data_IF_020638020661
#
_entry.id   IF_020638020661
#
_cell.length_a   1.000
_cell.length_b   1.000
_cell.length_c   1.000
_cell.angle_alpha   90.00
_cell.angle_beta   90.00
_cell.angle_gamma   90.00
#
_symmetry.space_group_name_H-M   'P 1'
#
loop_
_entity.id
_entity.type
_entity.pdbx_description
1 polymer ?
#
# COMPACT_ATOMS: atom_id res chain seq x y z
N UNK A 1 -25.57 13.17 -8.10
CA UNK A 1 -24.33 12.80 -8.52
C UNK A 1 -23.16 12.00 -8.41
N UNK A 2 -22.28 12.58 -6.96
CA UNK A 2 -21.62 11.61 -6.42
C UNK A 2 -22.41 10.45 -5.67
N UNK A 3 -23.36 10.32 -4.93
CA UNK A 3 -24.06 9.20 -4.58
C UNK A 3 -24.14 7.92 -5.71
N UNK A 4 -24.86 8.65 -7.19
CA UNK A 4 -25.49 7.75 -8.28
C UNK A 4 -24.08 7.11 -8.61
N UNK A 5 -23.29 8.33 -8.22
CA UNK A 5 -21.82 7.34 -9.34
C UNK A 5 -21.20 6.30 -8.61
N UNK A 6 -21.25 6.06 -7.04
CA UNK A 6 -21.41 5.03 -6.29
C UNK A 6 -21.64 4.11 -6.27
N UNK A 7 -23.41 3.89 -6.48
CA UNK A 7 -23.88 3.31 -6.73
C UNK A 7 -23.47 2.41 -8.10
N UNK A 8 -23.38 2.91 -8.84
CA UNK A 8 -22.94 2.62 -10.39
C UNK A 8 -21.95 1.78 -10.95
N UNK A 9 -20.81 2.37 -9.51
CA UNK A 9 -19.61 1.72 -9.44
C UNK A 9 -19.83 0.17 -8.76
N UNK A 10 -20.40 -0.04 -8.04
CA UNK A 10 -21.26 -1.17 -6.79
C UNK A 10 -21.75 -1.86 -7.91
N UNK A 11 -22.66 -1.54 -8.53
CA UNK A 11 -23.44 -2.42 -9.28
C UNK A 11 -22.98 -2.99 -10.93
N UNK A 12 -22.08 -1.91 -10.86
CA UNK A 12 -21.07 -2.93 -12.31
C UNK A 12 -19.32 -2.76 -11.71
N UNK A 13 -19.75 -4.27 -11.14
CA UNK A 13 -18.67 -4.47 -10.55
C UNK A 13 -17.26 -5.16 -11.40
N UNK A 14 -17.60 -5.42 -12.57
CA UNK A 14 -16.85 -5.66 -13.93
C UNK A 14 -16.39 -4.27 -14.20
N UNK A 15 -17.01 -3.09 -14.48
CA UNK A 15 -16.26 -1.47 -15.16
C UNK A 15 -14.94 -1.32 -13.46
N UNK A 16 -15.58 -1.69 -12.01
CA UNK A 16 -14.55 -1.56 -11.11
C UNK A 16 -13.26 -2.00 -11.14
N UNK A 17 -13.46 -3.47 -11.25
CA UNK A 17 -12.51 -4.52 -11.91
C UNK A 17 -11.46 -4.26 -13.07
N UNK A 18 -12.09 -3.64 -13.78
CA UNK A 18 -11.21 -3.68 -14.95
C UNK A 18 -10.80 -2.17 -15.01
N UNK A 19 -11.34 -0.90 -14.64
CA UNK A 19 -10.40 0.43 -14.13
C UNK A 19 -9.12 -0.43 -13.38
N UNK A 20 -9.82 -0.66 -11.83
CA UNK A 20 -8.47 -1.06 -11.23
C UNK A 20 -7.45 -1.84 -11.67
N UNK A 21 -7.67 -2.85 -12.51
CA UNK A 21 -7.06 -3.73 -12.94
C UNK A 21 -5.87 -2.82 -14.14
N UNK A 22 -6.37 -2.29 -15.12
CA UNK A 22 -5.64 -1.68 -15.70
C UNK A 22 -4.52 -0.22 -15.10
N UNK A 23 -5.49 0.20 -14.51
CA UNK A 23 -4.52 1.12 -13.25
C UNK A 23 -3.07 0.13 -12.46
N UNK A 24 -3.54 -0.32 -11.97
CA UNK A 24 -3.02 -1.79 -10.87
C UNK A 24 -2.38 -2.99 -11.01
N UNK A 25 -1.65 -3.14 -12.89
CA UNK A 25 -1.76 -4.16 -12.93
C UNK A 25 -1.19 -5.47 -12.29
N UNK A 26 -0.44 -5.31 -11.42
CA UNK A 26 0.00 -5.94 -10.26
C UNK A 26 -0.88 -7.05 -8.78
N UNK A 27 -2.08 -6.00 -9.51
CA UNK A 27 -3.17 -5.92 -8.29
C UNK A 27 -3.48 -7.86 -7.92
N UNK A 28 -3.33 -8.73 -6.79
CA UNK A 28 -4.35 -9.26 -6.38
C UNK A 28 -4.01 -9.73 -4.99
N UNK A 29 -5.25 -10.04 -4.14
CA UNK A 29 -5.39 -9.94 -2.93
C UNK A 29 -4.66 -11.19 -2.53
N UNK A 30 -3.57 -11.09 -1.38
CA UNK A 30 -3.27 -12.28 -0.30
C UNK A 30 -4.28 -13.11 -0.01
N UNK A 31 -4.22 -13.89 -0.18
CA UNK A 31 -5.24 -15.37 0.34
C UNK A 31 -4.86 -16.19 1.32
N UNK A 32 -3.08 -16.23 1.84
CA UNK A 32 -2.43 -17.20 2.45
C UNK A 32 -2.60 -16.59 3.67
N UNK A 33 -1.94 -15.34 4.07
CA UNK A 33 -1.16 -14.71 4.99
C UNK A 33 -2.03 -13.43 5.83
N UNK A 34 -2.98 -12.59 4.97
CA UNK A 34 -4.09 -12.07 5.44
C UNK A 34 -4.64 -12.64 6.71
N UNK A 35 -4.77 -12.13 8.36
CA UNK A 35 -5.35 -12.61 8.82
C UNK A 35 -7.07 -12.72 8.79
N UNK A 36 -7.88 -11.50 8.36
CA UNK A 36 -9.22 -11.86 8.07
C UNK A 36 -9.31 -13.27 6.47
N UNK A 37 -8.73 -12.86 5.84
CA UNK A 37 -8.69 -14.34 5.02
C UNK A 37 -8.58 -15.44 5.27
N UNK A 38 -7.37 -15.69 5.90
CA UNK A 38 -7.18 -16.84 6.95
C UNK A 38 -7.96 -17.17 7.85
N UNK A 39 -8.70 -16.39 8.41
CA UNK A 39 -9.64 -16.99 9.16
C UNK A 39 -11.07 -17.05 8.54
N UNK A 40 -11.21 -16.57 7.21
CA UNK A 40 -12.20 -16.73 6.26
C UNK A 40 -12.12 -18.64 5.83
N UNK A 41 -10.12 -18.50 5.98
CA UNK A 41 -10.14 -20.18 5.19
C UNK A 41 -10.56 -21.09 5.59
N UNK A 42 -9.81 -20.64 6.83
CA UNK A 42 -9.78 -22.17 8.68
C UNK A 42 -11.01 -21.91 9.32
N UNK A 43 -12.00 -21.41 8.92
CA UNK A 43 -13.38 -21.59 9.13
C UNK A 43 -14.15 -22.82 8.67
N UNK A 44 -14.54 -23.55 9.72
CA UNK A 44 -15.30 -25.02 9.47
C UNK A 44 -16.80 -24.40 9.63
N UNK A 45 -17.18 -23.47 10.25
CA UNK A 45 -18.43 -22.87 10.51
C UNK A 45 -19.44 -21.91 9.02
N UNK A 46 -18.17 -22.28 8.20
CA UNK A 46 -19.25 -21.87 6.56
C UNK A 46 -18.49 -22.14 5.57
N UNK A 47 -19.75 -22.47 4.48
CA UNK A 47 -19.20 -23.33 3.35
C UNK A 47 -18.08 -22.47 2.14
N UNK A 48 -17.81 -23.33 1.67
CA UNK A 48 -17.01 -23.15 0.33
C UNK A 48 -17.71 -21.88 -0.53
N UNK A 49 -18.67 -21.33 -0.95
CA UNK A 49 -19.46 -20.76 -1.27
C UNK A 49 -19.20 -19.44 -0.32
N UNK A 50 -19.72 -19.80 0.93
CA UNK A 50 -19.45 -18.44 1.51
C UNK A 50 -18.07 -17.59 1.63
N UNK A 51 -17.24 -18.68 1.80
CA UNK A 51 -15.77 -18.17 1.38
C UNK A 51 -15.44 -17.41 0.77
N UNK A 52 -15.77 -17.82 -0.53
CA UNK A 52 -16.05 -17.30 -1.76
C UNK A 52 -16.34 -15.97 -1.73
N UNK A 53 -17.26 -15.73 -1.30
CA UNK A 53 -18.36 -14.28 -1.23
C UNK A 53 -17.58 -13.80 -0.32
N UNK A 54 -17.00 -14.27 0.86
CA UNK A 54 -16.53 -13.01 1.53
C UNK A 54 -15.28 -12.58 1.16
N UNK A 55 -14.32 -13.21 0.09
CA UNK A 55 -12.84 -12.80 -0.13
C UNK A 55 -13.20 -11.89 -1.14
N UNK A 56 -14.22 -12.57 -2.46
CA UNK A 56 -14.47 -11.66 -3.43
C UNK A 56 -15.62 -10.07 -2.56
N UNK A 57 -15.57 -10.33 -1.34
CA UNK A 57 -16.50 -8.34 -0.89
C UNK A 57 -15.23 -8.01 -0.75
N UNK A 58 -13.81 -8.97 0.29
CA UNK A 58 -13.01 -7.74 0.21
C UNK A 58 -12.25 -7.38 -0.53
N UNK A 59 -12.35 -8.09 -1.87
CA UNK A 59 -12.09 -7.51 -3.13
C UNK A 59 -12.21 -6.33 -3.55
N UNK A 60 -13.70 -6.29 -3.96
CA UNK A 60 -14.58 -5.48 -4.18
C UNK A 60 -14.28 -4.14 -3.01
N UNK A 61 -14.15 -4.17 -1.63
CA UNK A 61 -14.18 -3.36 -1.09
C UNK A 61 -12.94 -2.27 -0.98
N UNK A 62 -11.34 -3.08 -1.83
CA UNK A 62 -10.24 -2.70 -1.72
C UNK A 62 -10.18 -1.78 -3.10
N UNK A 63 -11.02 -2.73 -4.17
CA UNK A 63 -10.71 -1.76 -5.13
C UNK A 63 -11.58 -0.28 -5.15
N UNK A 64 -13.06 -0.51 -4.45
CA UNK A 64 -13.72 0.53 -4.12
C UNK A 64 -12.78 1.77 -3.88
N UNK A 65 -12.48 1.72 -2.21
CA UNK A 65 -11.25 1.99 -1.53
C UNK A 65 -10.44 2.52 -2.60
N UNK A 66 -9.96 2.10 -3.59
CA UNK A 66 -8.63 2.94 -4.35
C UNK A 66 -9.11 3.45 -5.37
N UNK A 67 -10.46 3.42 -5.92
CA UNK A 67 -11.15 4.32 -7.11
C UNK A 67 -11.45 6.35 -6.08
N UNK A 68 -11.53 5.66 -4.89
CA UNK A 68 -12.13 7.13 -4.21
C UNK A 68 -10.85 7.62 -3.38
N UNK A 69 -9.38 6.97 -3.69
CA UNK A 69 -8.18 7.66 -3.02
C UNK A 69 -7.66 8.07 -4.60
N UNK A 70 -8.23 7.59 -5.53
CA UNK A 70 -7.82 8.11 -6.85
C UNK A 70 -8.39 9.55 -7.50
N UNK A 71 -9.83 9.61 -6.88
CA UNK A 71 -10.54 10.45 -7.27
C UNK A 71 -9.87 11.87 -5.84
N UNK A 72 -10.13 11.57 -4.45
CA UNK A 72 -9.36 12.42 -3.98
C UNK A 72 -8.11 12.49 -4.48
N UNK A 73 -7.19 12.21 -4.89
CA UNK A 73 -5.91 12.11 -5.33
C UNK A 73 -5.47 13.38 -6.47
N UNK A 74 -6.69 13.52 -7.36
CA UNK A 74 -6.70 14.22 -8.49
C UNK A 74 -7.42 15.74 -7.96
N UNK A 75 -8.30 15.55 -7.19
CA UNK A 75 -8.78 16.93 -6.76
C UNK A 75 -7.66 17.78 -5.46
N UNK A 76 -6.77 17.03 -5.35
CA UNK A 76 -6.11 17.34 -3.96
C UNK A 76 -4.92 18.14 -4.73
N UNK A 77 -4.71 17.36 -5.66
CA UNK A 77 -3.38 17.69 -6.20
C UNK A 77 -3.07 18.76 -7.27
N UNK A 78 -4.33 19.21 -7.37
CA UNK A 78 -4.70 20.74 -7.99
C UNK A 78 -4.78 21.95 -6.94
N UNK A 79 -4.19 21.50 -5.92
CA UNK A 79 -4.27 22.58 -4.31
C UNK A 79 -2.85 22.40 -3.78
N UNK A 80 -1.95 21.65 -4.55
CA UNK A 80 -0.37 21.37 -3.94
C UNK A 80 -0.28 20.22 -3.17
N UNK A 81 -1.44 19.29 -3.04
CA UNK A 81 -1.78 18.47 -1.71
C UNK A 81 -1.34 16.76 -2.63
N UNK A 82 -0.09 16.19 -2.40
CA UNK A 82 0.13 15.40 -3.29
C UNK A 82 -0.41 13.63 -1.93
N UNK A 83 -1.45 13.14 -2.58
CA UNK A 83 -1.58 11.51 -1.65
C UNK A 83 -1.06 10.64 -2.20
N UNK A 84 0.30 9.87 -1.56
CA UNK A 84 1.20 9.05 -2.33
C UNK A 84 1.16 7.75 -1.42
N UNK A 85 0.59 6.78 -2.39
CA UNK A 85 0.73 5.57 -2.92
C UNK A 85 1.67 4.74 -2.23
N UNK A 86 1.99 4.06 -0.84
CA UNK A 86 2.69 3.57 -0.66
C UNK A 86 2.65 1.64 -0.46
N UNK A 87 3.94 1.19 0.31
CA UNK A 87 3.74 -0.36 0.37
C UNK A 87 3.04 -1.26 -0.91
N UNK A 88 2.63 -2.05 -0.35
CA UNK A 88 1.78 -3.47 -1.62
C UNK A 88 1.42 -2.82 -2.89
N UNK A 89 0.20 -1.83 -2.66
CA UNK A 89 -0.60 -0.72 -3.89
C UNK A 89 0.50 -0.24 -4.12
N UNK A 90 1.32 0.09 -4.20
CA UNK A 90 2.22 1.01 -4.72
C UNK A 90 3.34 0.17 -5.67
N UNK A 91 3.75 -1.02 -5.49
CA UNK A 91 3.97 -2.10 -5.94
C UNK A 91 2.59 -2.46 -7.15
N UNK A 92 1.70 -2.77 -6.54
CA UNK A 92 1.01 -3.23 -7.51
C UNK A 92 0.76 -2.47 -8.52
N UNK A 93 1.16 -1.14 -8.75
CA UNK A 93 0.55 -0.03 -9.52
C UNK A 93 1.72 -0.21 -10.13
N UNK A 94 2.64 -0.10 -9.54
CA UNK A 94 3.95 0.19 -10.85
C UNK A 94 4.70 -0.74 -11.55
N UNK A 95 3.86 -2.16 -11.06
CA UNK A 95 4.93 -3.62 -11.54
C UNK A 95 3.45 -4.20 -12.16
N UNK A 96 4.14 -4.81 -13.41
CA UNK A 96 2.79 -5.73 -14.58
C UNK A 96 2.46 -7.17 -13.67
N UNK A 97 3.93 -7.37 -12.85
CA UNK A 97 3.96 -8.96 -12.06
C UNK A 97 2.89 -9.08 -11.06
N UNK A 98 1.98 -9.86 -10.63
CA UNK A 98 1.22 -9.84 -9.47
C UNK A 98 1.61 -9.62 -7.76
N UNK A 99 1.54 -9.41 -7.40
CA UNK A 99 2.11 -8.85 -5.98
C UNK A 99 1.06 -8.26 -4.84
N UNK A 100 0.93 -9.94 -4.22
CA UNK A 100 -0.51 -10.09 -2.73
C UNK A 100 0.12 -8.64 -1.74
N UNK A 101 -1.48 -8.31 -1.84
CA UNK A 101 -1.36 -7.09 -0.66
C UNK A 101 -2.69 -6.60 -0.50
N UNK A 102 -3.16 -6.72 0.71
CA UNK A 102 -4.81 -6.14 1.15
C UNK A 102 -5.16 -5.13 1.57
N UNK A 103 -3.98 -4.63 2.28
CA UNK A 103 -4.27 -3.21 2.60
C UNK A 103 -3.58 -1.92 2.03
N UNK A 104 -4.12 -0.89 2.04
CA UNK A 104 -4.08 0.54 1.75
C UNK A 104 -2.79 1.17 2.17
N UNK A 105 -1.71 1.39 1.90
CA UNK A 105 -0.83 2.28 2.71
C UNK A 105 -0.67 3.72 1.37
N UNK A 106 -1.12 4.76 2.52
CA UNK A 106 -0.98 6.07 1.78
C UNK A 106 -0.44 7.26 2.74
N UNK A 107 -0.10 8.07 1.69
CA UNK A 107 0.98 8.94 2.37
C UNK A 107 0.63 10.56 2.04
N UNK A 108 -0.05 11.84 3.07
CA UNK A 108 -0.25 12.90 2.49
C UNK A 108 0.74 13.82 2.89
N UNK A 109 1.40 14.06 1.37
CA UNK A 109 2.22 15.52 1.74
C UNK A 109 1.91 16.33 1.48
N UNK A 110 1.81 17.75 1.62
CA UNK A 110 1.57 18.95 1.16
C UNK A 110 2.71 19.95 2.01
N UNK A 111 3.48 21.02 1.23
CA UNK A 111 4.13 21.68 2.02
C UNK A 111 2.96 23.32 2.43
N UNK A 112 2.00 23.31 2.14
CA UNK A 112 0.76 24.77 2.26
C UNK A 112 -0.35 24.58 3.53
N UNK A 113 -0.30 22.83 3.59
CA UNK A 113 -1.75 22.24 4.11
C UNK A 113 -1.31 21.54 5.51
N UNK A 114 -2.26 21.50 6.48
CA UNK A 114 -1.68 20.77 7.89
C UNK A 114 -2.15 19.45 7.06
N UNK A 115 -0.82 18.39 7.01
CA UNK A 115 -1.31 16.58 6.66
C UNK A 115 -2.13 16.23 7.76
N UNK A 116 -1.93 16.30 8.93
CA UNK A 116 -2.50 15.60 9.94
C UNK A 116 -3.99 15.98 9.53
N UNK A 117 -4.52 17.21 9.28
CA UNK A 117 -5.84 17.66 9.57
C UNK A 117 -6.36 16.67 8.45
N UNK A 118 -6.11 17.04 7.14
CA UNK A 118 -5.85 16.47 5.60
C UNK A 118 -6.61 14.57 5.93
N UNK A 119 -5.06 13.84 6.55
CA UNK A 119 -5.80 12.88 6.40
C UNK A 119 -6.68 12.71 7.58
N UNK A 120 -7.09 13.09 8.65
CA UNK A 120 -8.32 13.46 9.71
C UNK A 120 -9.57 13.48 8.54
N UNK A 121 -9.73 14.35 7.64
CA UNK A 121 -10.94 14.58 6.98
C UNK A 121 -11.10 13.64 6.08
N UNK A 122 -9.81 13.02 4.98
CA UNK A 122 -9.72 12.10 3.96
C UNK A 122 -10.48 10.59 4.64
N UNK A 123 -9.83 10.40 6.04
CA UNK A 123 -10.48 9.35 6.50
C UNK A 123 -12.06 9.18 6.99
N UNK A 124 -12.31 10.58 7.18
CA UNK A 124 -13.87 10.10 8.02
C UNK A 124 -14.57 10.01 6.55
N UNK A 125 -14.01 10.92 5.58
CA UNK A 125 -15.04 11.20 3.82
C UNK A 125 -14.92 9.78 3.38
N UNK A 126 -13.52 8.93 4.04
CA UNK A 126 -13.64 7.44 3.30
C UNK A 126 -14.57 6.49 3.99
N UNK A 127 -14.70 6.99 5.45
CA UNK A 127 -15.15 6.18 6.25
C UNK A 127 -17.09 6.27 5.99
N UNK A 128 -17.35 7.93 5.70
CA UNK A 128 -18.58 7.92 5.25
C UNK A 128 -19.15 7.63 4.09
N UNK A 129 -18.34 7.58 2.92
CA UNK A 129 -18.37 6.75 1.90
C UNK A 129 -19.19 5.71 1.50
N UNK A 130 -18.16 4.68 2.44
CA UNK A 130 -18.18 3.42 3.01
C UNK A 130 -19.62 2.88 3.85
N UNK A 131 -19.91 3.94 4.26
CA UNK A 131 -21.06 4.00 5.49
C UNK A 131 -22.25 4.41 4.73
N UNK A 132 -22.78 5.03 3.72
CA UNK A 132 -23.34 4.81 2.66
C UNK A 132 -23.89 4.08 1.74
N UNK A 133 -22.88 3.14 1.64
CA UNK A 133 -22.72 2.29 0.94
C UNK A 133 -23.82 0.94 1.72
N UNK A 134 -23.77 1.24 2.70
CA UNK A 134 -24.33 -0.11 3.79
C UNK A 134 -25.64 0.61 4.12
N UNK A 135 -26.42 1.96 4.07
CA UNK A 135 -27.71 2.06 4.20
C UNK A 135 -29.09 1.91 2.80
N UNK A 136 -28.13 1.92 2.01
CA UNK A 136 -29.11 1.43 0.29
C UNK A 136 -29.25 0.33 0.47
N UNK A 137 -31.10 -0.18 1.02
CA UNK A 137 -31.42 -1.67 1.38
C UNK A 137 -31.20 -2.57 0.22
N UNK A 138 -30.10 -2.17 -0.47
CA UNK A 138 -29.69 -3.19 -2.27
C UNK A 138 -28.76 -3.25 -2.43
N UNK A 139 -27.66 -3.07 -1.31
CA UNK A 139 -26.33 -3.11 -1.82
C UNK A 139 -25.62 -4.25 -1.53
N UNK A 140 -24.58 -3.97 -2.38
CA UNK A 140 -23.59 -5.25 -2.64
C UNK A 140 -22.81 -5.14 -1.32
N UNK A 141 -22.87 -3.96 -0.39
CA UNK A 141 -22.40 -3.95 0.77
C UNK A 141 -23.19 -4.87 2.29
N UNK A 142 -24.25 -5.37 1.97
CA UNK A 142 -25.25 -6.29 3.16
C UNK A 142 -24.43 -7.73 2.67
N UNK A 143 -24.02 -8.08 2.10
CA UNK A 143 -23.09 -8.81 1.81
C UNK A 143 -21.71 -9.12 1.96
N UNK A 144 -20.79 -8.26 1.86
CA UNK A 144 -19.67 -7.86 2.82
C UNK A 144 -19.74 -8.05 4.04
N UNK A 145 -19.01 -9.43 4.65
CA UNK A 145 -18.92 -9.58 6.11
C UNK A 145 -18.71 -8.34 6.94
N UNK A 146 -18.90 -7.35 6.78
CA UNK A 146 -18.19 -5.86 7.17
C UNK A 146 -19.26 -5.27 7.59
N UNK A 147 -19.20 -5.47 9.29
CA UNK A 147 -20.82 -4.83 9.71
C UNK A 147 -20.53 -3.35 10.02
N UNK A 148 -19.42 -2.74 10.32
CA UNK A 148 -19.16 -1.79 10.62
C UNK A 148 -17.83 -1.20 10.02
N UNK A 149 -17.47 0.22 9.47
CA UNK A 149 -16.12 0.70 9.81
C UNK A 149 -15.90 1.99 10.47
N UNK A 150 -14.58 1.67 10.64
CA UNK A 150 -14.44 3.40 12.36
C UNK A 150 -13.03 3.61 11.82
N UNK A 151 -12.59 4.79 12.46
CA UNK A 151 -11.40 5.28 12.25
C UNK A 151 -10.96 5.62 13.87
N UNK A 152 -9.96 5.10 13.52
CA UNK A 152 -8.99 4.92 14.55
C UNK A 152 -7.47 5.80 14.82
N UNK A 153 -7.20 6.88 15.31
CA UNK A 153 -6.06 7.49 15.42
C UNK A 153 -5.59 6.80 16.80
N UNK A 154 -3.80 6.28 16.15
CA UNK A 154 -3.15 5.94 16.59
C UNK A 154 -2.34 6.99 17.70
N UNK A 155 -2.64 7.42 19.21
CA UNK A 155 -1.70 8.67 19.54
C UNK A 155 -0.29 8.46 19.76
N UNK A 156 0.40 6.70 20.05
CA UNK A 156 1.26 7.04 20.22
C UNK A 156 2.67 6.69 18.87
N UNK A 157 3.42 7.65 18.72
CA UNK A 157 4.47 7.86 17.58
C UNK A 157 4.41 7.68 16.51
N UNK A 158 3.15 6.75 16.11
CA UNK A 158 2.54 6.65 14.33
C UNK A 158 1.72 7.81 14.33
N UNK A 159 2.02 8.85 13.25
CA UNK A 159 1.28 9.69 12.76
C UNK A 159 0.71 9.25 11.80
N UNK A 160 -0.40 8.44 11.95
CA UNK A 160 -1.39 7.64 10.73
C UNK A 160 -2.70 7.75 11.22
N UNK A 161 -3.82 7.83 10.76
CA UNK A 161 -4.95 7.56 11.14
C UNK A 161 -5.13 6.13 10.28
N UNK A 162 -5.66 4.81 10.90
CA UNK A 162 -6.58 3.54 10.52
C UNK A 162 -7.76 3.72 10.48
N UNK A 163 -8.00 3.47 8.99
CA UNK A 163 -9.40 2.94 8.77
C UNK A 163 -9.83 1.33 8.93
N UNK A 164 -10.26 0.73 9.61
CA UNK A 164 -10.66 -0.46 10.11
C UNK A 164 -11.88 -1.38 9.82
N UNK A 165 -12.44 -2.35 9.45
CA UNK A 165 -13.76 -2.85 9.39
C UNK A 165 -13.90 -4.08 10.01
N UNK A 166 -15.07 -4.22 10.80
CA UNK A 166 -15.45 -4.85 11.47
C UNK A 166 -15.54 -5.86 10.79
N UNK A 167 -15.30 -7.63 11.02
CA UNK A 167 -15.45 -8.22 10.30
C UNK A 167 -16.46 -9.15 10.67
N UNK A 168 -16.86 -10.79 9.72
CA UNK A 168 -17.74 -11.76 10.55
C UNK A 168 -17.27 -12.80 11.46
N UNK A 169 -15.62 -12.19 12.22
CA UNK A 169 -15.54 -12.54 13.04
C UNK A 169 -15.24 -12.40 14.09
N UNK A 170 -16.01 -11.31 14.19
CA UNK A 170 -15.83 -10.01 15.63
C UNK A 170 -14.43 -9.57 15.64
N UNK A 171 -13.40 -9.37 14.54
CA UNK A 171 -12.22 -8.66 14.76
C UNK A 171 -12.58 -7.51 13.52
N UNK A 172 -11.39 -6.51 13.91
CA UNK A 172 -11.24 -5.56 13.09
C UNK A 172 -9.90 -5.95 12.57
N UNK A 173 -9.96 -5.62 10.77
CA UNK A 173 -8.90 -5.86 9.93
C UNK A 173 -8.84 -4.25 9.24
N UNK A 174 -7.44 -3.81 9.66
CA UNK A 174 -7.07 -2.24 9.07
C UNK A 174 -7.21 -2.82 7.41
N UNK A 175 -7.65 -1.80 6.63
CA UNK A 175 -7.73 -1.92 5.61
C UNK A 175 -7.03 -0.59 4.57
N UNK A 176 -6.88 0.56 5.39
CA UNK A 176 -6.44 1.81 5.16
C UNK A 176 -5.69 2.45 6.08
N UNK A 177 -4.35 2.63 5.68
CA UNK A 177 -3.23 3.70 6.88
C UNK A 177 -2.83 4.47 5.90
N UNK A 178 -3.51 6.05 6.58
CA UNK A 178 -3.13 7.45 6.38
C UNK A 178 -1.94 7.78 7.01
N UNK A 179 -0.88 7.89 6.27
CA UNK A 179 0.35 8.50 7.25
C UNK A 179 0.62 9.91 6.88
N UNK A 180 0.66 10.79 8.12
CA UNK A 180 0.65 12.46 7.49
C UNK A 180 1.53 13.01 8.62
N UNK A 181 2.96 12.45 8.61
CA UNK A 181 4.16 12.97 9.17
C UNK A 181 4.78 12.61 7.93
N UNK A 182 5.52 14.16 7.85
CA UNK A 182 6.66 14.33 6.78
C UNK A 182 7.76 13.21 7.11
N UNK A 183 8.25 11.92 5.88
CA UNK A 183 9.02 10.83 6.14
C UNK A 183 9.99 11.29 6.88
N UNK A 184 11.07 10.33 7.63
CA UNK A 184 12.45 10.74 8.01
C UNK A 184 12.72 11.08 7.13
N UNK A 185 14.45 12.10 7.91
CA UNK A 185 15.29 12.87 6.78
C UNK A 185 15.92 11.96 6.13
N UNK A 186 16.32 10.89 6.44
CA UNK A 186 17.21 9.63 6.21
C UNK A 186 16.77 8.98 4.90
N UNK A 187 15.29 9.23 4.71
CA UNK A 187 14.63 8.58 3.53
C UNK A 187 13.86 9.40 3.07
N UNK A 188 13.36 10.58 3.09
CA UNK A 188 12.61 11.22 2.62
C UNK A 188 12.20 11.36 0.98
N UNK A 189 14.03 11.60 0.61
CA UNK A 189 14.05 11.55 -0.62
C UNK A 189 13.59 10.13 -1.37
N UNK A 190 13.90 9.18 -0.87
CA UNK A 190 13.18 8.15 -1.43
C UNK A 190 11.53 7.81 -1.16
N UNK A 191 11.16 8.55 -0.85
CA UNK A 191 9.90 8.98 -0.73
C UNK A 191 8.99 9.74 -2.15
N UNK A 192 9.76 11.29 -1.85
CA UNK A 192 9.03 12.07 -2.40
C UNK A 192 10.00 12.57 -3.64
N UNK A 193 10.88 11.75 -3.94
CA UNK A 193 11.34 12.68 -5.18
C UNK A 193 10.92 11.76 -6.27
N UNK A 194 11.35 12.35 -7.36
CA UNK A 194 10.26 11.66 -8.58
C UNK A 194 9.66 10.86 -8.76
N UNK A 195 8.06 11.02 -8.26
CA UNK A 195 7.11 10.13 -8.02
C UNK A 195 6.40 9.28 -9.38
N UNK A 196 6.40 8.41 -9.58
CA UNK A 196 5.35 8.16 -10.66
C UNK A 196 3.93 8.67 -10.34
N UNK A 197 3.72 9.11 -11.14
CA UNK A 197 2.16 9.85 -11.61
C UNK A 197 1.51 8.94 -12.97
N UNK A 198 0.52 8.14 -12.55
CA UNK A 198 -0.49 7.03 -13.39
C UNK A 198 -1.98 8.12 -13.64
N UNK A 199 -2.45 8.83 -14.14
CA UNK A 199 -3.61 9.63 -14.93
C UNK A 199 -3.38 11.03 -15.38
N UNK A 200 -4.62 11.75 -15.64
CA UNK A 200 -5.79 10.86 -15.34
C UNK A 200 -6.46 10.45 -15.97
N UNK A 201 -7.41 9.13 -15.64
CA UNK A 201 -7.98 8.30 -15.86
C UNK A 201 -9.47 8.81 -15.63
N UNK A 202 -10.18 8.85 -17.11
CA UNK A 202 -11.62 9.45 -17.23
C UNK A 202 -12.47 7.95 -16.85
N UNK A 203 -13.64 8.32 -15.57
CA UNK A 203 -14.17 7.42 -15.36
C UNK A 203 -15.84 7.91 -16.16
N UNK A 204 -16.92 6.89 -15.95
CA UNK A 204 -18.11 8.16 -15.93
C UNK A 204 -18.57 8.93 -15.31
N UNK A 205 -19.65 10.13 -15.43
CA UNK A 205 -19.75 10.70 -15.01
C UNK A 205 -18.42 12.11 -14.58
N UNK A 206 -18.09 11.90 -15.64
CA UNK A 206 -16.73 12.78 -15.08
C UNK A 206 -15.91 12.93 -14.38
N UNK A 207 -15.90 11.96 -13.45
CA UNK A 207 -14.96 11.57 -12.35
C UNK A 207 -13.09 11.36 -13.11
N UNK A 208 -12.31 12.19 -12.78
CA UNK A 208 -10.84 11.61 -12.73
C UNK A 208 -10.02 11.11 -11.49
N UNK A 209 -9.45 9.81 -12.19
CA UNK A 209 -8.65 9.13 -11.27
C UNK A 209 -7.22 9.65 -11.24
N UNK A 210 -6.43 9.94 -10.41
CA UNK A 210 -5.56 10.26 -10.61
C UNK A 210 -4.63 9.49 -9.45
N UNK A 211 -3.32 8.90 -9.71
CA UNK A 211 -2.43 7.94 -8.77
C UNK A 211 -1.08 8.61 -8.97
N UNK A 212 -0.87 8.49 -7.30
CA UNK A 212 0.65 9.59 -7.07
C UNK A 212 1.58 7.98 -6.38
N UNK A 213 2.56 7.85 -6.52
CA UNK A 213 3.82 6.79 -6.28
C UNK A 213 4.60 7.22 -6.08
N UNK A 214 5.56 6.37 -5.11
CA UNK A 214 7.25 6.21 -4.94
C UNK A 214 7.62 5.36 -6.50
N UNK A 215 8.37 5.89 -7.48
CA UNK A 215 9.46 5.01 -8.15
C UNK A 215 9.64 3.90 -8.05
N UNK A 216 9.52 2.89 -8.59
CA UNK A 216 10.33 1.30 -8.49
C UNK A 216 11.92 1.65 -7.91
N UNK A 217 12.91 2.38 -8.76
CA UNK A 217 14.25 2.57 -8.26
C UNK A 217 14.11 3.14 -6.68
N UNK A 218 13.07 4.38 -6.15
CA UNK A 218 13.20 4.72 -4.86
C UNK A 218 12.43 3.72 -4.28
N UNK A 219 11.74 2.85 -4.21
CA UNK A 219 11.15 2.02 -3.47
C UNK A 219 12.45 0.31 -2.94
N UNK A 220 13.28 0.42 -4.46
CA UNK A 220 14.52 -0.85 -4.20
C UNK A 220 15.14 -0.13 -2.65
N UNK A 221 15.63 1.57 -3.06
CA UNK A 221 16.68 1.97 -2.38
C UNK A 221 16.28 2.14 -0.95
N UNK A 222 14.89 2.41 -0.85
CA UNK A 222 14.28 2.59 0.31
C UNK A 222 14.17 1.33 1.30
N UNK A 223 14.12 0.16 0.95
CA UNK A 223 13.67 -1.02 1.12
C UNK A 223 15.78 -1.67 1.63
N UNK A 224 16.34 -1.53 0.36
CA UNK A 224 18.08 -1.72 0.78
C UNK A 224 18.46 -0.96 1.89
N UNK A 225 17.67 0.43 2.61
CA UNK A 225 18.64 1.27 3.09
C UNK A 225 18.27 0.51 4.65
N UNK A 226 16.51 -0.08 4.64
CA UNK A 226 16.28 -0.78 5.86
C UNK A 226 16.82 -2.02 5.92
N UNK A 227 17.25 -2.44 4.73
CA UNK A 227 17.54 -4.12 5.32
C UNK A 227 19.24 -3.72 5.84
N UNK A 228 20.17 -2.87 5.71
CA UNK A 228 21.01 -2.36 6.03
C UNK A 228 21.42 -2.11 7.56
N UNK A 229 20.21 -1.25 7.91
CA UNK A 229 20.09 -0.65 9.17
C UNK A 229 19.71 -1.86 9.95
N UNK A 230 18.62 -2.53 9.65
CA UNK A 230 17.83 -3.75 10.37
C UNK A 230 18.64 -4.99 10.48
N UNK A 231 18.80 -5.35 9.54
CA UNK A 231 19.41 -6.97 9.08
C UNK A 231 21.34 -7.00 9.48
N UNK A 232 21.72 -5.98 8.73
CA UNK A 232 23.03 -5.85 8.93
C UNK A 232 23.87 -5.48 10.45
N UNK A 233 23.21 -4.13 10.21
CA UNK A 233 23.80 -3.38 11.47
C UNK A 233 23.10 -3.33 12.73
N UNK A 234 21.68 -4.23 12.81
CA UNK A 234 21.01 -4.58 13.94
C UNK A 234 20.51 -3.03 14.71
N UNK A 235 20.49 -1.83 13.91
CA UNK A 235 20.51 -0.89 14.68
C UNK A 235 18.87 0.04 14.59
N UNK A 236 18.38 -0.82 15.24
CA UNK A 236 16.35 -0.99 15.69
C UNK A 236 16.65 -1.11 16.97
N UNK A 237 15.24 -0.35 17.82
CA UNK A 237 14.85 -0.30 18.47
C UNK A 237 13.65 -2.04 18.94
N UNK A 238 13.68 -2.05 20.00
CA UNK A 238 12.23 -3.44 20.09
C UNK A 238 11.01 -2.89 19.45
N UNK A 239 10.80 -1.89 19.34
CA UNK A 239 9.18 -1.28 19.25
C UNK A 239 9.56 -1.06 17.76
N UNK A 240 10.12 -1.44 16.76
CA UNK A 240 10.63 -1.17 15.17
C UNK A 240 10.11 -2.65 14.92
N UNK A 241 9.83 -3.29 15.26
CA UNK A 241 9.42 -5.08 15.18
C UNK A 241 10.44 -5.73 13.99
N UNK A 242 11.57 -5.15 13.47
CA UNK A 242 12.63 -5.74 12.91
C UNK A 242 12.67 -6.84 12.50
N UNK A 243 12.43 -8.06 12.94
CA UNK A 243 12.05 -9.30 12.45
C UNK A 243 11.17 -9.47 11.41
N UNK A 244 10.03 -8.94 11.49
CA UNK A 244 8.42 -9.18 11.02
C UNK A 244 9.10 -8.17 10.14
N UNK A 245 9.34 -7.26 10.19
CA UNK A 245 9.40 -6.07 9.03
C UNK A 245 11.16 -6.60 7.93
N UNK A 246 11.87 -7.15 8.49
CA UNK A 246 12.67 -7.64 7.52
C UNK A 246 12.04 -8.96 6.46
N UNK A 247 11.68 -9.82 7.03
CA UNK A 247 10.47 -10.74 5.98
C UNK A 247 9.40 -9.77 4.91
N UNK A 248 8.76 -8.68 5.09
CA UNK A 248 8.36 -7.83 4.32
C UNK A 248 9.57 -7.61 3.33
N UNK A 249 10.54 -6.85 3.59
CA UNK A 249 11.83 -6.43 2.75
C UNK A 249 11.69 -7.31 2.04
N UNK A 250 12.50 -8.49 2.36
CA UNK A 250 12.75 -9.30 0.97
C UNK A 250 11.58 -9.93 -0.04
N UNK A 251 10.13 -10.14 0.00
CA UNK A 251 9.08 -10.06 -0.71
C UNK A 251 9.15 -9.13 -1.69
N UNK A 252 9.14 -7.19 -1.11
CA UNK A 252 9.19 -6.55 -1.27
C UNK A 252 10.26 -6.80 -2.97
N UNK A 253 11.48 -6.52 -1.87
CA UNK A 253 12.51 -6.71 -3.58
C UNK A 253 12.41 -7.51 -4.40
N UNK A 254 12.08 -8.71 -4.16
CA UNK A 254 11.91 -9.75 -5.16
C UNK A 254 11.14 -9.17 -6.12
N UNK A 255 9.87 -9.03 -5.90
CA UNK A 255 9.00 -8.29 -6.77
C UNK A 255 9.54 -6.65 -7.31
N UNK A 256 10.27 -6.02 -6.71
CA UNK A 256 10.67 -4.89 -7.60
C UNK A 256 11.78 -4.95 -8.50
N UNK A 257 12.66 -6.14 -8.05
CA UNK A 257 13.65 -6.70 -8.95
C UNK A 257 13.11 -7.06 -9.93
N UNK A 258 12.66 -8.27 -9.51
CA UNK A 258 11.60 -8.36 -11.17
C UNK A 258 10.94 -7.57 -11.49
N UNK A 259 10.45 -6.65 -11.58
CA UNK A 259 9.84 -5.56 -12.01
C UNK A 259 10.45 -4.75 -12.88
N UNK A 260 11.72 -4.30 -12.18
CA UNK A 260 13.10 -3.78 -13.27
C UNK A 260 13.62 -4.53 -14.19
N UNK A 261 14.04 -5.66 -13.53
CA UNK A 261 14.99 -6.53 -14.92
C UNK A 261 14.05 -8.03 -14.34
N UNK A 262 13.89 -9.12 -15.49
CA UNK A 262 13.71 -10.52 -15.22
C UNK A 262 15.17 -11.51 -15.41
N UNK A 263 15.66 -10.63 -15.91
CA UNK A 263 17.25 -11.55 -15.67
C UNK A 263 18.03 -11.36 -14.51
N UNK A 264 18.12 -12.25 -13.91
CA UNK A 264 18.68 -12.53 -12.21
C UNK A 264 20.34 -12.12 -12.65
N UNK A 265 21.17 -12.18 -13.58
CA UNK A 265 22.36 -11.55 -14.20
C UNK A 265 22.58 -10.40 -13.48
N UNK A 266 21.43 -9.57 -14.30
CA UNK A 266 21.41 -8.23 -14.23
C UNK A 266 20.62 -7.78 -13.21
N UNK A 267 19.57 -8.60 -12.26
CA UNK A 267 19.61 -8.05 -10.75
C UNK A 267 20.31 -8.41 -10.32
N UNK A 268 21.99 -8.32 -10.10
CA UNK A 268 22.34 -8.59 -9.57
C UNK A 268 23.96 -7.14 -9.88
N UNK A 269 23.73 -6.67 -10.73
CA UNK A 269 24.14 -6.11 -11.16
C UNK A 269 23.84 -4.31 -10.83
N UNK A 270 21.98 -4.50 -10.93
CA UNK A 270 21.38 -3.43 -10.58
C UNK A 270 21.29 -2.93 -8.80
N UNK A 271 21.04 -4.56 -8.18
CA UNK A 271 21.74 -4.67 -6.44
C UNK A 271 22.72 -3.91 -6.21
N UNK A 272 24.16 -4.21 -6.96
CA UNK A 272 25.57 -3.92 -6.71
C UNK A 272 25.42 -2.34 -6.87
N UNK A 273 24.65 -2.39 -7.84
CA UNK A 273 24.85 -0.46 -7.97
C UNK A 273 23.78 0.16 -7.13
N UNK A 274 22.80 -0.29 -6.75
CA UNK A 274 22.19 0.60 -5.71
C UNK A 274 22.64 0.50 -4.32
N UNK A 275 22.83 -0.44 -3.70
CA UNK A 275 23.55 -0.32 -2.86
C UNK A 275 24.69 0.03 -2.85
N UNK A 276 25.76 0.49 -3.66
CA UNK A 276 26.78 1.35 -3.58
C UNK A 276 26.14 2.84 -3.15
N UNK A 277 24.97 2.88 -4.49
CA UNK A 277 23.97 4.21 -4.45
C UNK A 277 23.91 4.17 -2.90
N UNK A 278 23.03 3.41 -2.09
CA UNK A 278 22.32 3.83 -0.80
C UNK A 278 23.53 4.27 -0.16
N UNK A 279 24.70 2.95 0.44
CA UNK A 279 25.88 3.46 1.30
C UNK A 279 26.48 4.77 1.01
N UNK A 280 27.00 4.74 -0.30
CA UNK A 280 27.65 6.57 -0.85
C UNK A 280 26.00 8.18 -0.04
N UNK A 281 24.84 7.52 -0.75
CA UNK A 281 24.34 8.77 -0.17
C UNK A 281 23.68 8.80 1.77
N UNK A 282 23.46 7.47 2.33
CA UNK A 282 23.13 7.43 3.75
C UNK A 282 24.39 7.28 4.32
N UNK A 283 26.06 7.33 4.11
CA UNK A 283 27.07 7.21 4.68
C UNK A 283 26.63 7.80 6.39
N UNK A 284 25.86 8.94 6.64
CA UNK A 284 26.34 9.48 7.73
C UNK A 284 24.99 8.57 8.93
N UNK A 285 24.13 8.03 8.34
CA UNK A 285 23.14 7.03 9.31
C UNK A 285 23.25 5.30 9.03
N UNK A 286 24.54 5.37 8.40
CA UNK A 286 25.31 3.75 8.12
C UNK A 286 26.57 3.85 8.60
N UNK A 287 26.69 4.38 9.63
CA UNK A 287 28.15 4.85 10.22
C UNK A 287 29.39 3.36 10.16
N UNK A 288 28.74 2.62 10.02
CA UNK A 288 29.71 1.04 10.21
C UNK A 288 29.64 0.07 9.14
N UNK A 289 28.19 0.68 8.22
CA UNK A 289 28.11 -0.11 6.71
C UNK A 289 29.65 -0.45 5.84
N UNK A 290 30.89 -0.05 5.97
CA UNK A 290 31.85 0.29 5.60
C UNK A 290 32.71 -0.71 5.76
N UNK A 291 32.21 -1.69 7.36
CA UNK A 291 33.12 -2.96 7.43
C UNK A 291 32.41 -4.04 6.67
N UNK A 292 31.43 -3.76 6.10
CA UNK A 292 31.03 -5.05 4.85
C UNK A 292 31.07 -4.53 3.49
N UNK A 293 31.46 -5.43 2.48
CA UNK A 293 31.80 -5.52 1.33
C UNK A 293 30.54 -5.18 0.71
N UNK A 294 30.18 -4.37 -0.84
CA UNK A 294 29.11 -4.12 -0.80
C UNK A 294 28.42 -5.41 -1.80
N UNK A 295 29.37 -5.92 -2.34
CA UNK A 295 29.42 -7.65 -2.84
C UNK A 295 28.84 -8.70 -1.45
N UNK A 296 29.32 -8.68 -0.33
CA UNK A 296 28.70 -9.09 0.56
C UNK A 296 27.13 -8.97 1.23
N UNK A 297 26.82 -7.55 1.28
CA UNK A 297 25.68 -6.84 1.32
C UNK A 297 24.73 -8.05 -0.09
N UNK A 298 25.04 -7.48 -1.00
CA UNK A 298 24.03 -8.36 -2.43
C UNK A 298 23.97 -9.86 -2.43
N UNK A 299 25.30 -10.41 -2.04
CA UNK A 299 24.75 -11.73 -1.47
C UNK A 299 23.36 -12.04 -0.58
N UNK A 300 23.93 -11.64 0.73
CA UNK A 300 23.07 -11.54 1.71
C UNK A 300 21.30 -11.32 1.42
N UNK A 301 21.14 -10.28 0.45
CA UNK A 301 20.05 -10.45 -0.37
C UNK A 301 19.75 -11.21 -1.10
N UNK A 302 20.50 -11.81 -2.08
CA UNK A 302 19.95 -12.86 -3.01
C UNK A 302 20.02 -14.36 -2.75
N UNK A 303 20.25 -14.72 -1.62
CA UNK A 303 20.36 -15.58 -1.02
C UNK A 303 19.00 -15.99 -0.20
N UNK A 304 18.01 -14.47 0.02
CA UNK A 304 16.91 -14.50 0.93
C UNK A 304 16.15 -14.15 0.23
N UNK A 305 16.15 -13.67 -1.16
CA UNK A 305 14.67 -13.20 -2.10
C UNK A 305 14.64 -14.67 -3.03
N UNK A 306 15.51 -15.83 -3.29
CA UNK A 306 15.17 -17.05 -3.85
C UNK A 306 14.05 -18.11 -3.58
#
# INVERSE_FOLDING_TARGET
MFRDFMIYMLNNVKILTDNTQKIFPGFILEKTQNAYIKTVNDSNFITTAEKENYINNYDILIRLLLVFIGIITNAMSEHGCHIMLKGGKAIQMNCPTKYPSNDIDILVVSDTMDNKKIALEMGKLLVWILLQQFTTTQSVMQHLSMYYVSMIEIPQTESIVKISAFTHFNTYEAIVDIGFTTPKEEIKSYIVSNPTIKGPFHLPFNYQLLYISQSVDAMIKEKLYYYMKYAILKNYKPEDNAEFFIQKIYRSLKALLSCKNKDPIMQNEILLTMINTVIDEKQKNLIEIDKESPQTIVDGVIEKIK
#
